data_IF_578169366013
#
_entry.id   IF_578169366013
#
_cell.length_a   1.000
_cell.length_b   1.000
_cell.length_c   1.000
_cell.angle_alpha   90.00
_cell.angle_beta   90.00
_cell.angle_gamma   90.00
#
_symmetry.space_group_name_H-M   'P 1'
#
loop_
_entity.id
_entity.type
_entity.pdbx_description
1 polymer ?
#
# COMPACT_ATOMS: atom_id res chain seq x y z
N UNK A 1 -19.05 49.39 10.72
CA UNK A 1 -18.41 48.17 11.50
C UNK A 1 -17.15 48.25 11.59
N UNK A 2 -16.93 47.81 13.24
CA UNK A 2 -15.22 48.28 13.92
C UNK A 2 -14.73 46.81 13.43
N UNK A 3 -13.59 47.34 12.54
CA UNK A 3 -12.42 46.23 12.39
C UNK A 3 -11.67 46.12 13.95
N UNK A 4 -11.69 44.89 14.00
CA UNK A 4 -11.63 44.82 14.85
C UNK A 4 -10.01 44.69 14.82
N UNK A 5 -8.59 44.73 15.42
CA UNK A 5 -7.87 44.75 15.12
C UNK A 5 -6.90 43.29 15.30
N UNK A 6 -6.51 43.22 14.11
CA UNK A 6 -6.04 41.16 13.83
C UNK A 6 -4.32 41.49 14.23
N UNK A 7 -4.25 40.56 15.21
CA UNK A 7 -3.29 40.65 15.83
C UNK A 7 -2.05 39.82 15.09
N UNK A 8 -1.32 40.48 14.42
CA UNK A 8 -0.41 39.54 13.37
C UNK A 8 0.76 40.09 14.67
N UNK A 9 1.72 38.76 14.03
CA UNK A 9 3.13 38.98 14.37
C UNK A 9 4.05 38.45 13.53
N UNK A 10 4.59 39.56 12.87
CA UNK A 10 5.98 39.24 11.64
C UNK A 10 6.24 37.82 12.39
N UNK A 11 6.20 37.10 11.26
CA UNK A 11 7.04 35.75 11.34
C UNK A 11 8.78 35.20 11.60
N UNK A 12 9.28 36.35 11.40
CA UNK A 12 10.74 36.80 10.88
C UNK A 12 11.00 36.90 13.05
N UNK A 13 9.95 37.38 13.36
CA UNK A 13 9.98 37.99 15.24
C UNK A 13 9.96 36.59 16.03
N UNK A 14 9.69 35.72 15.32
CA UNK A 14 9.31 34.21 16.29
C UNK A 14 10.05 33.01 15.58
N UNK A 15 11.40 33.44 14.98
CA UNK A 15 12.66 32.84 14.97
C UNK A 15 14.20 33.30 15.96
N UNK A 16 14.09 32.19 16.13
CA UNK A 16 15.89 31.90 17.50
C UNK A 16 16.82 31.69 17.00
N UNK A 17 17.96 31.97 17.20
CA UNK A 17 19.00 31.19 16.57
C UNK A 17 20.44 32.23 16.05
N UNK A 18 21.49 31.82 15.78
CA UNK A 18 22.64 32.95 15.31
C UNK A 18 22.20 33.57 14.63
N UNK A 19 22.72 34.85 14.41
CA UNK A 19 22.95 36.61 13.92
C UNK A 19 22.93 36.45 12.82
N UNK A 20 23.83 35.42 12.11
CA UNK A 20 23.70 35.49 10.56
C UNK A 20 22.94 34.68 9.99
N UNK A 21 22.27 33.56 10.54
CA UNK A 21 21.29 32.69 9.92
C UNK A 21 19.93 33.75 10.38
N UNK A 22 19.73 34.63 10.97
CA UNK A 22 18.19 35.45 11.62
C UNK A 22 18.22 36.55 10.61
N UNK A 23 19.64 37.21 9.81
CA UNK A 23 19.62 38.09 9.21
C UNK A 23 18.95 37.11 7.80
N UNK A 24 19.47 36.15 7.57
CA UNK A 24 18.75 35.59 6.13
C UNK A 24 17.32 35.58 6.09
N UNK A 25 16.87 34.73 7.46
CA UNK A 25 15.90 34.17 7.47
C UNK A 25 14.47 35.60 7.72
N UNK A 26 15.25 36.64 8.10
CA UNK A 26 14.56 37.74 7.94
C UNK A 26 14.18 38.26 6.65
N UNK A 27 15.54 38.00 5.83
CA UNK A 27 15.15 38.68 4.64
C UNK A 27 13.91 37.61 3.88
N UNK A 28 14.22 36.66 4.01
CA UNK A 28 12.68 35.83 3.57
C UNK A 28 11.41 35.81 4.33
N UNK A 29 11.30 36.07 5.32
CA UNK A 29 10.15 36.18 6.20
C UNK A 29 9.20 37.67 6.38
N UNK A 30 9.89 38.21 5.73
CA UNK A 30 9.77 39.90 5.47
C UNK A 30 8.27 40.20 5.56
N UNK A 31 7.72 39.80 4.49
CA UNK A 31 6.44 40.06 4.10
C UNK A 31 5.18 38.82 4.74
N UNK A 32 6.06 37.94 5.67
CA UNK A 32 5.33 37.16 6.59
C UNK A 32 4.57 37.36 7.78
N UNK A 33 3.46 36.85 7.68
CA UNK A 33 2.52 37.32 9.46
C UNK A 33 2.26 35.84 9.69
N UNK A 34 1.87 36.19 11.11
CA UNK A 34 1.38 34.72 11.77
C UNK A 34 0.55 35.23 12.23
N UNK A 35 -1.18 34.66 12.18
CA UNK A 35 -2.22 35.00 12.69
C UNK A 35 -2.81 33.64 13.57
N UNK A 36 -3.70 34.15 14.13
CA UNK A 36 -4.33 33.12 15.14
C UNK A 36 -5.64 31.94 14.10
N UNK A 37 -6.35 33.28 13.06
CA UNK A 37 -6.98 32.40 12.36
C UNK A 37 -7.17 32.36 10.85
N UNK A 38 -8.24 31.97 10.24
CA UNK A 38 -7.98 31.89 8.54
C UNK A 38 -8.93 33.25 8.18
N UNK A 39 -9.62 33.48 9.09
CA UNK A 39 -10.46 34.91 9.43
C UNK A 39 -9.71 36.17 9.47
N UNK A 40 -8.76 36.13 10.11
CA UNK A 40 -7.98 36.63 10.83
C UNK A 40 -6.92 37.18 9.33
N UNK A 41 -6.63 35.96 9.05
CA UNK A 41 -6.07 35.97 7.41
C UNK A 41 -6.09 37.14 6.34
N UNK A 42 -7.35 36.56 6.53
CA UNK A 42 -7.93 36.80 5.48
C UNK A 42 -8.24 38.91 5.39
N UNK A 43 -8.76 39.32 6.45
CA UNK A 43 -8.86 40.50 7.12
C UNK A 43 -7.39 41.38 6.52
N UNK A 44 -6.36 40.50 7.20
CA UNK A 44 -4.90 41.27 7.06
C UNK A 44 -4.90 41.16 5.96
N UNK A 45 -4.81 40.25 4.36
CA UNK A 45 -4.55 40.55 3.58
C UNK A 45 -5.41 41.87 2.82
N UNK A 46 -6.75 41.37 3.42
CA UNK A 46 -7.76 42.27 2.63
C UNK A 46 -7.55 43.83 2.85
N UNK A 47 -6.59 43.98 3.97
CA UNK A 47 -6.36 45.25 4.84
C UNK A 47 -4.98 45.69 4.02
N UNK A 48 -3.76 44.69 3.44
CA UNK A 48 -2.56 44.65 3.20
C UNK A 48 -2.51 43.91 2.27
N UNK A 49 -2.66 43.60 1.35
CA UNK A 49 -2.66 43.23 -0.20
C UNK A 49 -1.20 42.51 -0.35
N UNK A 50 -0.23 43.21 0.17
CA UNK A 50 1.59 42.92 -0.27
C UNK A 50 1.91 41.98 1.09
N UNK A 51 1.14 41.59 1.98
CA UNK A 51 1.51 41.02 2.58
C UNK A 51 1.22 39.02 2.73
N UNK A 52 1.64 38.22 3.31
CA UNK A 52 1.24 36.73 3.33
C UNK A 52 0.97 36.60 4.76
N UNK A 53 -0.31 36.59 4.89
CA UNK A 53 -0.62 35.50 6.05
C UNK A 53 -0.34 34.30 6.06
N UNK A 54 0.41 33.72 7.41
CA UNK A 54 -0.02 32.03 7.95
C UNK A 54 -0.81 31.82 8.85
N UNK A 55 -1.56 31.05 8.83
CA UNK A 55 -2.59 30.31 10.18
C UNK A 55 -1.08 29.66 11.16
N UNK A 56 -1.76 29.96 12.81
CA UNK A 56 -1.15 28.78 13.54
C UNK A 56 -0.86 27.14 12.80
N UNK A 57 -2.00 27.05 12.75
CA UNK A 57 -2.67 25.85 11.64
C UNK A 57 -1.64 25.35 10.47
N UNK A 58 -0.73 26.42 9.81
CA UNK A 58 -0.20 26.22 8.75
C UNK A 58 -0.39 26.41 7.36
N UNK A 59 -1.95 27.16 7.67
CA UNK A 59 -2.56 27.34 6.06
C UNK A 59 -2.00 29.13 5.62
N UNK A 60 -1.38 29.27 4.70
CA UNK A 60 -1.13 30.51 4.07
C UNK A 60 -1.76 31.22 3.17
N UNK A 61 -1.86 32.47 3.00
CA UNK A 61 -2.87 32.76 2.34
C UNK A 61 -2.28 34.28 2.05
N UNK A 62 -2.38 34.79 0.56
CA UNK A 62 -2.15 36.41 0.15
C UNK A 62 -2.91 36.53 -0.91
N UNK A 63 -2.85 38.11 -1.35
CA UNK A 63 -3.86 38.37 -2.19
C UNK A 63 -4.40 37.39 -3.13
N UNK A 64 -3.10 36.96 -3.95
CA UNK A 64 -3.43 35.78 -5.08
C UNK A 64 -3.36 34.21 -5.03
N UNK A 65 -2.68 34.08 -3.76
CA UNK A 65 -2.52 32.83 -3.60
C UNK A 65 -3.40 32.69 -1.87
N UNK A 66 -3.96 30.97 -2.23
CA UNK A 66 -4.05 30.04 -0.89
C UNK A 66 -3.75 28.52 -0.60
N UNK A 67 -3.12 28.59 0.28
CA UNK A 67 -2.66 27.18 0.57
C UNK A 67 -2.48 26.38 1.61
N UNK A 68 -3.63 25.85 1.86
CA UNK A 68 -4.23 25.28 3.05
C UNK A 68 -4.11 23.49 2.57
N UNK A 69 -4.06 22.41 3.83
CA UNK A 69 -3.54 21.19 3.97
C UNK A 69 -2.55 20.51 4.70
N UNK A 70 -3.68 19.57 5.32
CA UNK A 70 -2.27 18.68 6.30
C UNK A 70 -0.79 18.90 6.06
N UNK A 71 -0.01 19.85 6.70
CA UNK A 71 1.42 19.64 7.06
C UNK A 71 1.64 19.17 8.26
N UNK A 72 1.10 18.09 8.70
CA UNK A 72 1.12 17.78 10.32
C UNK A 72 1.14 16.28 10.38
N UNK A 73 1.45 15.84 11.53
CA UNK A 73 1.47 14.40 11.50
C UNK A 73 0.31 13.78 11.31
N UNK A 74 -0.14 12.60 10.57
CA UNK A 74 -1.78 12.31 10.05
C UNK A 74 -2.67 12.24 11.71
N UNK A 75 -3.30 12.92 11.37
CA UNK A 75 -4.94 12.58 12.28
C UNK A 75 -5.20 11.41 12.61
N UNK A 76 -5.99 11.19 13.93
CA UNK A 76 -6.12 9.95 13.89
C UNK A 76 -7.48 9.48 12.94
N UNK A 77 -7.99 10.09 12.25
CA UNK A 77 -8.97 10.07 11.21
C UNK A 77 -8.21 9.15 10.09
N UNK A 78 -7.59 9.68 9.72
CA UNK A 78 -5.99 9.47 8.42
C UNK A 78 -5.59 8.01 9.11
N UNK A 79 -5.21 8.19 10.33
CA UNK A 79 -4.66 6.68 10.95
C UNK A 79 -5.72 5.42 11.25
N UNK A 80 -6.81 6.42 11.40
CA UNK A 80 -8.01 4.75 11.58
C UNK A 80 -8.23 4.11 10.23
N UNK A 81 -8.37 5.47 9.28
CA UNK A 81 -8.45 4.67 7.61
C UNK A 81 -7.29 3.72 7.09
N UNK A 82 -6.45 4.33 7.36
CA UNK A 82 -5.07 2.98 6.65
C UNK A 82 -5.06 1.83 7.49
N UNK A 83 -5.84 1.99 9.27
CA UNK A 83 -6.02 0.42 9.69
C UNK A 83 -7.07 -0.37 9.18
N UNK A 84 -7.97 0.48 8.54
CA UNK A 84 -9.58 -0.11 8.55
C UNK A 84 -9.02 -0.73 6.68
N UNK A 85 -8.23 0.31 6.14
CA UNK A 85 -7.99 -0.07 4.48
C UNK A 85 -6.99 -1.41 5.03
N UNK A 86 -5.94 -1.43 5.51
CA UNK A 86 -5.20 -2.76 5.75
C UNK A 86 -6.05 -3.85 6.25
N UNK A 87 -6.99 -4.03 7.55
CA UNK A 87 -7.78 -4.76 7.73
C UNK A 87 -8.41 -5.40 6.89
N UNK A 88 -9.12 -4.90 5.83
CA UNK A 88 -9.90 -5.21 4.36
C UNK A 88 -8.70 -6.03 3.81
N UNK A 89 -7.54 -5.42 3.41
CA UNK A 89 -6.62 -6.32 2.35
C UNK A 89 -6.45 -7.16 3.06
N UNK A 90 -5.98 -7.37 4.36
CA UNK A 90 -5.66 -8.92 4.87
C UNK A 90 -6.86 -9.97 5.16
N UNK A 91 -7.85 -9.26 5.43
CA UNK A 91 -9.19 -10.02 4.94
C UNK A 91 -9.45 -10.76 3.17
N UNK A 92 -9.28 -9.89 2.78
CA UNK A 92 -9.15 -9.91 0.47
C UNK A 92 -8.35 -11.53 1.01
N UNK A 93 -6.50 -11.23 1.33
CA UNK A 93 -5.57 -12.00 0.93
C UNK A 93 -5.46 -13.32 1.99
N UNK A 94 -6.59 -13.03 2.84
CA UNK A 94 -6.90 -14.44 3.64
C UNK A 94 -7.50 -15.60 3.00
N UNK A 95 -8.61 -14.58 2.45
CA UNK A 95 -9.87 -15.33 1.26
C UNK A 95 -8.83 -16.22 0.12
N UNK A 96 -7.89 -15.39 -0.24
CA UNK A 96 -6.78 -16.24 -1.72
C UNK A 96 -6.29 -17.12 -1.24
N UNK A 97 -5.45 -17.39 0.25
CA UNK A 97 -4.61 -18.29 0.99
C UNK A 97 -5.42 -19.03 1.07
N UNK A 98 -6.94 -19.13 1.36
CA UNK A 98 -7.97 -20.62 1.44
C UNK A 98 -8.12 -20.96 0.36
N UNK A 99 -8.73 -20.36 -0.47
CA UNK A 99 -8.75 -20.62 -2.58
C UNK A 99 -7.67 -21.34 -2.80
N UNK A 100 -6.63 -20.84 -2.44
CA UNK A 100 -5.22 -21.78 -3.13
C UNK A 100 -5.44 -22.98 -2.15
N UNK A 101 -4.79 -22.95 -0.94
CA UNK A 101 -4.82 -23.99 0.09
C UNK A 101 -5.62 -25.29 -0.71
N UNK A 102 -6.73 -24.90 -0.74
CA UNK A 102 -7.91 -25.80 -1.29
C UNK A 102 -7.47 -26.40 -2.97
N UNK A 103 -7.24 -25.39 -3.73
CA UNK A 103 -6.80 -25.59 -5.20
C UNK A 103 -5.67 -26.72 -5.01
N UNK A 104 -4.51 -26.28 -4.19
CA UNK A 104 -3.62 -27.53 -3.90
C UNK A 104 -3.95 -28.50 -3.57
N UNK A 105 -4.75 -28.60 -2.56
CA UNK A 105 -5.22 -29.84 -2.29
C UNK A 105 -5.66 -30.79 -2.92
N UNK A 106 -6.55 -29.90 -3.85
CA UNK A 106 -7.66 -30.92 -4.51
C UNK A 106 -6.62 -31.29 -5.80
N UNK A 107 -5.00 -30.63 -6.43
CA UNK A 107 -4.50 -31.07 -7.34
C UNK A 107 -3.14 -32.20 -6.61
N UNK A 108 -2.96 -32.22 -5.68
CA UNK A 108 -2.32 -33.19 -4.69
C UNK A 108 -2.95 -34.35 -4.65
N UNK A 109 -4.75 -34.08 -4.51
CA UNK A 109 -5.22 -35.80 -4.61
C UNK A 109 -5.38 -36.45 -5.76
N UNK A 110 -5.35 -35.86 -6.96
CA UNK A 110 -5.56 -35.73 -8.44
C UNK A 110 -4.46 -36.44 -8.93
N UNK A 111 -3.36 -35.71 -8.24
CA UNK A 111 -1.87 -36.17 -9.11
C UNK A 111 -1.43 -37.47 -8.56
N UNK A 112 -2.18 -37.76 -6.98
CA UNK A 112 -1.68 -39.39 -6.07
C UNK A 112 -3.14 -40.40 -6.63
N UNK A 113 -4.04 -39.71 -7.16
CA UNK A 113 -5.07 -40.77 -8.08
C UNK A 113 -4.07 -41.36 -9.32
N UNK A 114 -3.82 -40.36 -10.13
CA UNK A 114 -3.25 -40.83 -11.46
C UNK A 114 -1.70 -41.24 -11.04
N UNK A 115 -1.36 -41.55 -9.91
CA UNK A 115 0.23 -42.09 -9.88
C UNK A 115 0.10 -44.15 -9.57
N UNK A 116 -1.42 -43.78 -8.26
CA UNK A 116 -1.74 -44.85 -8.47
C UNK A 116 -2.38 -46.03 -9.37
N UNK A 117 -3.20 -45.14 -10.19
CA UNK A 117 -3.71 -45.79 -11.57
C UNK A 117 -2.42 -46.52 -12.72
N UNK A 118 -1.27 -45.36 -12.69
CA UNK A 118 0.11 -45.67 -13.54
C UNK A 118 0.41 -47.39 -12.98
N UNK A 119 0.23 -47.26 -11.84
CA UNK A 119 1.30 -48.10 -11.22
C UNK A 119 0.35 -49.70 -11.24
N UNK A 120 -0.85 -49.53 -10.70
CA UNK A 120 -1.93 -50.70 -11.60
C UNK A 120 -1.91 -51.06 -12.82
N UNK A 121 -1.71 -49.96 -14.34
CA UNK A 121 -1.15 -50.35 -15.79
C UNK A 121 0.09 -50.57 -15.42
N UNK A 122 1.44 -50.89 -15.12
CA UNK A 122 2.04 -51.08 -15.01
C UNK A 122 2.43 -52.37 -15.00
N UNK A 123 1.35 -52.82 -13.72
CA UNK A 123 1.43 -54.33 -13.29
C UNK A 123 0.76 -55.02 -14.11
N UNK A 124 -0.42 -54.61 -14.81
CA UNK A 124 -1.24 -55.33 -15.72
C UNK A 124 -0.13 -55.60 -17.23
N UNK A 125 0.63 -54.54 -17.27
CA UNK A 125 1.37 -55.00 -18.56
C UNK A 125 2.85 -55.85 -18.49
N UNK A 126 3.22 -55.65 -17.43
CA UNK A 126 3.82 -57.16 -16.67
C UNK A 126 3.75 -58.16 -16.72
N UNK A 127 2.29 -58.65 -16.51
CA UNK A 127 1.40 -59.96 -15.99
C UNK A 127 1.18 -60.05 -17.62
N UNK A 128 0.94 -59.45 -18.53
CA UNK A 128 0.65 -59.67 -20.24
C UNK A 128 1.99 -60.13 -21.04
N UNK A 129 2.62 -59.45 -20.37
CA UNK A 129 4.17 -59.31 -21.04
C UNK A 129 4.86 -61.26 -20.92
N UNK A 130 4.94 -61.34 -19.50
CA UNK A 130 5.29 -62.69 -18.77
C UNK A 130 4.24 -63.75 -19.78
N UNK A 131 2.92 -63.43 -19.65
CA UNK A 131 1.86 -64.35 -20.43
C UNK A 131 2.33 -64.73 -21.77
N UNK A 132 2.69 -63.48 -22.46
CA UNK A 132 3.11 -63.75 -24.00
C UNK A 132 4.34 -64.28 -24.16
N UNK A 133 5.31 -64.29 -23.36
CA UNK A 133 6.64 -64.69 -23.10
C UNK A 133 6.38 -66.46 -22.72
N UNK A 134 5.68 -66.91 -22.10
CA UNK A 134 5.38 -68.36 -21.49
C UNK A 134 4.28 -68.53 -22.85
N UNK A 135 3.41 -67.89 -23.91
CA UNK A 135 3.22 -68.73 -24.89
C UNK A 135 3.82 -68.77 -25.86
N UNK A 136 4.71 -68.01 -25.91
CA UNK A 136 6.01 -67.96 -26.92
C UNK A 136 6.94 -69.27 -26.46
N UNK A 137 7.59 -69.37 -25.39
CA UNK A 137 8.27 -70.82 -24.93
C UNK A 137 7.25 -72.12 -25.20
N UNK A 138 6.43 -71.83 -25.58
CA UNK A 138 5.42 -73.35 -25.33
C UNK A 138 5.10 -73.41 -26.88
N UNK A 139 4.81 -72.78 -27.64
CA UNK A 139 4.80 -72.92 -28.95
C UNK A 139 6.89 -73.46 -29.67
N UNK A 140 7.58 -72.69 -29.01
CA UNK A 140 8.83 -73.23 -29.35
C UNK A 140 8.82 -74.47 -29.03
N UNK A 141 8.75 -75.10 -27.94
CA UNK A 141 8.53 -76.65 -27.56
C UNK A 141 7.49 -77.44 -28.50
N UNK A 142 6.80 -77.27 -28.67
CA UNK A 142 6.35 -77.83 -29.38
C UNK A 142 6.92 -78.40 -31.02
N UNK A 143 7.30 -76.76 -31.61
CA UNK A 143 7.43 -77.19 -33.09
C UNK A 143 8.73 -77.79 -33.12
N UNK A 144 9.84 -77.76 -31.84
CA UNK A 144 10.96 -78.28 -31.84
C UNK A 144 10.82 -79.69 -31.42
N UNK A 145 10.02 -80.06 -31.49
CA UNK A 145 9.26 -81.83 -31.14
C UNK A 145 8.90 -82.54 -32.59
N UNK A 146 8.26 -81.80 -33.39
CA UNK A 146 8.41 -82.64 -34.60
C UNK A 146 9.35 -82.62 -35.57
#
# INVERSE_FOLDING_TARGET
MAVGVATCLEAASLVRGDDEVRRAVAWVLREHVVVGSLEEAEAVVAARPDLVAVTTNGDVLGAHLAHGGSAGAPSLIEVQAAVDEAAAELERLDGECRELAGAEEAARHRRDGAAARAEELAELRRAGEKARAGAAQQLGRLAGQA
#
